data_IF_023040151119
#
_entry.id   IF_023040151119
#
_cell.length_a   1.000
_cell.length_b   1.000
_cell.length_c   1.000
_cell.angle_alpha   90.00
_cell.angle_beta   90.00
_cell.angle_gamma   90.00
#
_symmetry.space_group_name_H-M   'P 1'
#
loop_
_entity.id
_entity.type
_entity.pdbx_description
1 polymer ?
#
# COMPACT_ATOMS: atom_id res chain seq x y z
N UNK A 1 7.92 -54.63 18.80
CA UNK A 1 7.84 -53.58 17.90
C UNK A 1 6.94 -52.65 18.72
N UNK A 2 7.41 -51.66 19.13
CA UNK A 2 6.89 -50.41 19.36
C UNK A 2 6.17 -49.48 18.30
N UNK A 3 5.01 -49.55 17.99
CA UNK A 3 4.51 -48.96 16.67
C UNK A 3 3.63 -47.56 16.95
N UNK A 4 3.83 -46.45 17.24
CA UNK A 4 3.49 -45.34 17.34
C UNK A 4 2.59 -45.29 15.58
N UNK A 5 1.37 -45.40 15.95
CA UNK A 5 0.09 -45.06 15.24
C UNK A 5 -0.47 -43.77 15.45
N UNK A 6 -0.63 -42.82 14.70
CA UNK A 6 -1.47 -41.70 14.77
C UNK A 6 -2.45 -41.00 14.14
N UNK A 7 -3.87 -41.71 14.72
CA UNK A 7 -5.08 -41.48 14.19
C UNK A 7 -4.86 -40.51 13.11
N UNK A 8 -5.95 -40.82 12.26
CA UNK A 8 -5.86 -38.86 10.92
C UNK A 8 -6.85 -38.01 11.70
N UNK A 9 -7.92 -38.49 12.49
CA UNK A 9 -8.61 -37.18 14.06
C UNK A 9 -7.63 -36.87 14.55
N UNK A 10 -6.74 -37.18 15.39
CA UNK A 10 -6.23 -36.73 16.12
C UNK A 10 -5.43 -35.79 15.46
N UNK A 11 -4.65 -36.27 14.34
CA UNK A 11 -3.68 -35.17 13.72
C UNK A 11 -4.38 -34.26 12.88
N UNK A 12 -5.74 -34.43 12.37
CA UNK A 12 -6.45 -33.62 12.08
C UNK A 12 -6.86 -32.31 13.01
N UNK A 13 -6.81 -32.94 14.23
CA UNK A 13 -7.83 -32.22 15.33
C UNK A 13 -6.53 -31.27 15.90
N UNK A 14 -5.67 -32.14 16.19
CA UNK A 14 -4.22 -31.20 17.20
C UNK A 14 -3.23 -30.91 16.30
N UNK A 15 -3.19 -30.85 14.68
CA UNK A 15 -2.32 -30.51 13.95
C UNK A 15 -2.42 -29.61 13.19
N UNK A 16 -3.60 -29.92 12.46
CA UNK A 16 -4.32 -29.39 11.03
C UNK A 16 -5.52 -28.03 11.76
N UNK A 17 -6.09 -28.29 12.25
CA UNK A 17 -7.24 -27.43 12.72
C UNK A 17 -6.95 -26.17 13.29
N UNK A 18 -5.79 -25.59 14.17
CA UNK A 18 -5.51 -24.95 14.84
C UNK A 18 -4.99 -23.98 13.51
N UNK A 19 -4.32 -24.55 12.53
CA UNK A 19 -3.68 -23.61 11.42
C UNK A 19 -4.86 -23.65 10.36
N UNK A 20 -6.08 -24.41 10.32
CA UNK A 20 -6.76 -24.21 9.50
C UNK A 20 -8.12 -22.87 9.62
N UNK A 21 -7.83 -23.16 10.97
CA UNK A 21 -8.60 -22.30 12.27
C UNK A 21 -8.40 -20.51 11.97
N UNK A 22 -6.92 -20.26 11.98
CA UNK A 22 -6.05 -18.77 11.73
C UNK A 22 -6.43 -18.78 10.04
N UNK A 23 -6.05 -20.22 9.21
CA UNK A 23 -6.53 -19.50 7.42
C UNK A 23 -7.93 -19.19 7.58
N UNK A 24 -9.06 -19.76 8.27
CA UNK A 24 -10.17 -19.30 8.13
C UNK A 24 -10.66 -17.90 9.05
N UNK A 25 -9.98 -17.52 9.44
CA UNK A 25 -10.08 -15.99 10.49
C UNK A 25 -9.52 -14.90 9.68
N UNK A 26 -8.46 -15.77 8.97
CA UNK A 26 -7.61 -14.32 7.85
C UNK A 26 -8.75 -14.37 6.73
N UNK A 27 -9.27 -15.50 6.13
CA UNK A 27 -9.89 -15.42 5.02
C UNK A 27 -11.57 -14.10 5.50
N UNK A 28 -11.80 -14.59 6.45
CA UNK A 28 -13.16 -13.66 7.16
C UNK A 28 -12.67 -12.07 7.10
N UNK A 29 -11.72 -11.93 7.52
CA UNK A 29 -11.22 -10.53 7.83
C UNK A 29 -10.67 -10.08 6.52
N UNK A 30 -10.16 -10.48 5.58
CA UNK A 30 -10.25 -9.88 4.46
C UNK A 30 -11.11 -9.78 3.66
N UNK A 31 -12.32 -10.73 3.61
CA UNK A 31 -13.65 -10.48 3.09
C UNK A 31 -14.40 -9.16 3.70
N UNK A 32 -14.34 -9.11 4.90
CA UNK A 32 -14.52 -7.81 5.87
C UNK A 32 -13.88 -6.52 5.72
N UNK A 33 -12.56 -6.41 5.31
CA UNK A 33 -12.01 -5.19 4.84
C UNK A 33 -12.23 -5.26 3.32
N UNK A 34 -13.06 -6.04 2.73
CA UNK A 34 -13.65 -6.04 1.04
C UNK A 34 -15.01 -5.05 1.21
N UNK A 35 -15.77 -5.88 2.47
CA UNK A 35 -16.90 -5.20 2.33
C UNK A 35 -17.12 -3.59 2.90
N UNK A 36 -16.33 -3.26 3.98
CA UNK A 36 -16.15 -2.06 3.86
C UNK A 36 -15.84 -1.16 3.18
N UNK A 37 -15.05 -1.58 2.44
CA UNK A 37 -14.55 -0.91 1.16
C UNK A 37 -15.44 -0.59 -0.15
N UNK A 38 -16.88 -1.30 0.43
CA UNK A 38 -17.72 -1.78 -0.80
C UNK A 38 -17.77 -2.48 -1.43
N UNK A 39 -17.31 -3.63 -1.30
CA UNK A 39 -16.45 -4.56 -2.14
C UNK A 39 -17.30 -6.04 -1.63
N UNK A 40 -17.50 -7.04 -2.66
CA UNK A 40 -18.61 -8.09 -2.29
C UNK A 40 -17.59 -9.21 -3.11
N UNK A 41 -17.37 -10.33 -1.98
CA UNK A 41 -16.88 -11.26 -2.58
C UNK A 41 -17.43 -12.58 -3.17
N UNK A 42 -17.05 -12.54 -4.36
CA UNK A 42 -17.95 -13.37 -5.36
C UNK A 42 -17.55 -14.87 -5.61
N UNK A 43 -16.07 -15.00 -5.46
CA UNK A 43 -15.06 -16.19 -5.75
C UNK A 43 -14.03 -16.36 -4.64
N UNK A 44 -13.82 -17.68 -4.18
CA UNK A 44 -12.30 -17.62 -3.60
C UNK A 44 -11.25 -19.09 -4.35
N UNK A 45 -10.13 -18.59 -4.33
CA UNK A 45 -9.56 -19.26 -5.26
C UNK A 45 -8.55 -19.60 -4.01
N UNK A 46 -8.28 -21.39 -3.47
CA UNK A 46 -7.43 -21.72 -2.85
C UNK A 46 -5.87 -22.08 -3.50
N UNK A 47 -5.14 -21.76 -2.92
CA UNK A 47 -4.08 -22.04 -4.02
C UNK A 47 -2.84 -22.49 -3.04
N UNK A 48 -1.35 -22.96 -3.26
CA UNK A 48 -0.21 -23.46 -2.63
C UNK A 48 -0.60 -24.97 -2.41
N UNK A 49 0.66 -25.19 -1.98
CA UNK A 49 0.85 -27.24 -1.57
C UNK A 49 -0.35 -27.53 -0.50
N UNK A 50 -0.63 -26.57 0.48
CA UNK A 50 -1.88 -27.23 1.67
C UNK A 50 -3.30 -27.08 0.92
N UNK A 51 -3.18 -26.55 -0.23
CA UNK A 51 -4.61 -26.43 -0.88
C UNK A 51 -4.96 -28.12 -1.54
N UNK A 52 -4.55 -28.28 -1.33
CA UNK A 52 -4.11 -30.04 -1.81
C UNK A 52 -4.97 -31.55 -0.74
N UNK A 53 -5.14 -30.47 0.52
CA UNK A 53 -6.09 -31.32 1.50
C UNK A 53 -7.09 -30.59 1.52
N UNK A 54 -7.52 -32.18 1.30
CA UNK A 54 -9.41 -32.07 1.33
C UNK A 54 -10.21 -32.03 3.02
N UNK A 55 -9.10 -31.79 3.35
CA UNK A 55 -9.42 -31.00 5.04
C UNK A 55 -9.83 -29.51 5.00
N UNK A 56 -8.70 -29.59 4.62
CA UNK A 56 -8.77 -27.48 4.62
C UNK A 56 -10.12 -27.52 3.15
N UNK A 57 -9.61 -27.66 2.25
CA UNK A 57 -10.65 -27.77 1.41
C UNK A 57 -12.19 -27.64 2.20
N UNK A 58 -12.64 -28.90 2.70
CA UNK A 58 -13.74 -28.63 3.36
C UNK A 58 -14.14 -27.56 4.09
N UNK A 59 -13.56 -27.56 5.33
CA UNK A 59 -13.66 -26.38 6.45
C UNK A 59 -13.44 -24.93 6.00
N UNK A 60 -12.92 -24.67 4.61
CA UNK A 60 -12.68 -23.49 4.05
C UNK A 60 -14.47 -23.34 3.31
N UNK A 61 -14.63 -24.49 2.51
CA UNK A 61 -15.95 -24.37 1.69
C UNK A 61 -17.06 -24.57 2.69
N UNK A 62 -17.15 -24.93 4.19
CA UNK A 62 -17.79 -24.69 5.29
C UNK A 62 -17.95 -23.55 5.61
N UNK A 63 -16.99 -23.01 6.25
CA UNK A 63 -17.07 -21.42 6.32
C UNK A 63 -17.28 -20.13 5.09
N UNK A 64 -17.11 -20.61 4.27
CA UNK A 64 -17.46 -19.46 3.21
C UNK A 64 -19.34 -20.03 2.64
N UNK A 65 -19.74 -20.89 2.94
CA UNK A 65 -21.23 -21.37 2.85
C UNK A 65 -21.63 -21.43 1.77
N UNK A 66 -22.49 -21.49 1.37
CA UNK A 66 -22.99 -22.09 -0.31
C UNK A 66 -22.94 -21.23 -1.47
N UNK A 67 -22.93 -20.01 -1.00
CA UNK A 67 -22.94 -18.78 -2.27
C UNK A 67 -22.14 -18.05 -2.79
N UNK A 68 -20.37 -18.52 -1.83
CA UNK A 68 -19.12 -18.19 -2.53
C UNK A 68 -18.52 -19.25 -2.65
N UNK A 69 -18.72 -19.72 -3.97
CA UNK A 69 -17.69 -21.13 -4.99
C UNK A 69 -16.38 -20.36 -4.35
N UNK A 70 -16.19 -21.85 -3.74
CA UNK A 70 -14.19 -22.31 -3.41
C UNK A 70 -14.00 -22.89 -4.73
N UNK A 71 -13.20 -22.26 -5.35
CA UNK A 71 -12.41 -23.04 -6.84
C UNK A 71 -10.81 -23.18 -5.85
N UNK A 72 -10.69 -24.11 -7.00
CA UNK A 72 -9.27 -25.21 -6.49
C UNK A 72 -8.84 -25.41 -7.71
N UNK A 73 -7.59 -25.32 -8.31
CA UNK A 73 -6.94 -25.05 -9.46
C UNK A 73 -6.55 -26.75 -9.51
N UNK A 74 -6.20 -27.46 -10.81
CA UNK A 74 -5.93 -28.55 -11.12
C UNK A 74 -4.60 -28.92 -10.12
N UNK A 75 -3.84 -27.96 -10.48
CA UNK A 75 -2.66 -27.87 -9.29
C UNK A 75 -2.63 -26.80 -8.59
N UNK A 76 -3.51 -26.79 -7.44
CA UNK A 76 -2.65 -25.69 -6.85
C UNK A 76 -1.43 -25.36 -6.09
N UNK A 77 -0.41 -26.86 -6.19
CA UNK A 77 0.83 -26.23 -5.77
C UNK A 77 1.70 -25.26 -7.32
N UNK A 78 1.14 -25.77 -8.25
CA UNK A 78 1.55 -24.69 -9.18
C UNK A 78 1.24 -23.78 -9.47
N UNK A 79 -0.11 -23.43 -9.12
CA UNK A 79 -0.99 -22.30 -9.42
C UNK A 79 -0.49 -20.60 -9.78
N UNK A 80 0.78 -20.80 -8.32
CA UNK A 80 1.40 -19.46 -8.34
C UNK A 80 2.23 -19.41 -9.34
N UNK A 81 3.02 -19.86 -9.77
CA UNK A 81 4.21 -19.89 -10.74
C UNK A 81 3.34 -20.21 -12.10
N UNK A 82 2.62 -20.66 -12.57
CA UNK A 82 1.62 -21.03 -13.34
C UNK A 82 1.39 -19.62 -13.76
N UNK A 83 0.47 -18.86 -13.17
CA UNK A 83 0.12 -17.65 -12.91
C UNK A 83 1.22 -16.52 -12.80
N UNK A 84 2.30 -16.92 -12.71
CA UNK A 84 3.34 -15.59 -13.18
C UNK A 84 4.09 -15.87 -14.45
N UNK A 85 4.20 -16.99 -14.79
CA UNK A 85 4.53 -17.24 -16.21
C UNK A 85 2.78 -16.62 -17.26
N UNK A 86 2.01 -17.14 -17.11
CA UNK A 86 0.99 -15.96 -17.47
C UNK A 86 1.31 -14.94 -17.56
N UNK A 87 1.47 -14.39 -16.90
CA UNK A 87 1.45 -12.75 -16.15
C UNK A 87 2.49 -12.43 -17.42
N UNK A 88 4.04 -13.37 -16.90
CA UNK A 88 4.98 -12.34 -17.92
C UNK A 88 4.85 -12.53 -19.48
N UNK A 89 3.97 -13.76 -19.61
CA UNK A 89 4.04 -13.40 -21.39
C UNK A 89 2.43 -12.68 -21.77
N UNK A 90 1.34 -12.34 -20.76
CA UNK A 90 0.15 -11.89 -21.30
C UNK A 90 0.06 -10.58 -20.03
N UNK A 91 0.91 -9.56 -20.00
CA UNK A 91 1.16 -9.15 -18.62
C UNK A 91 -0.48 -7.74 -18.80
N UNK A 92 -0.44 -7.66 -20.65
CA UNK A 92 -1.73 -6.94 -20.31
C UNK A 92 -3.46 -7.57 -19.73
N UNK A 93 -3.78 -8.76 -18.64
CA UNK A 93 -4.38 -9.48 -18.42
C UNK A 93 -4.71 -8.76 -17.09
N UNK A 94 -3.50 -8.27 -16.16
CA UNK A 94 -3.31 -7.22 -15.39
C UNK A 94 -3.70 -6.06 -15.28
N UNK A 95 -5.06 -5.07 -15.37
CA UNK A 95 -5.22 -4.13 -15.95
C UNK A 95 -5.46 -2.98 -14.39
N UNK A 96 -5.33 -3.73 -13.20
CA UNK A 96 -5.30 -2.39 -12.14
C UNK A 96 -5.08 -4.05 -11.12
N UNK A 97 -4.29 -3.13 -9.48
CA UNK A 97 -4.05 -3.71 -8.41
C UNK A 97 -4.60 -2.56 -7.45
N UNK A 98 -5.02 -3.38 -5.88
CA UNK A 98 -5.50 -2.69 -4.95
C UNK A 98 -4.19 -1.97 -4.50
N UNK A 99 -3.49 -0.87 -4.11
CA UNK A 99 -2.26 -0.51 -3.26
C UNK A 99 -2.63 -1.21 -1.84
N UNK A 100 -1.90 -1.98 -0.90
CA UNK A 100 -1.43 -2.55 0.28
C UNK A 100 -1.49 -1.70 1.35
N UNK A 101 -1.01 -0.38 1.18
CA UNK A 101 -0.61 0.91 2.20
C UNK A 101 -1.18 2.11 1.03
N UNK A 102 -1.10 3.35 1.80
CA UNK A 102 -1.24 4.60 1.37
C UNK A 102 0.41 4.91 1.17
N UNK A 103 0.77 6.06 -0.01
CA UNK A 103 1.94 6.10 -0.30
C UNK A 103 1.54 7.69 -0.45
N UNK A 104 3.30 8.36 -0.41
CA UNK A 104 2.81 9.99 -0.39
C UNK A 104 3.98 10.06 -0.14
N UNK A 105 4.22 11.61 -0.26
CA UNK A 105 5.83 12.61 -0.15
C UNK A 105 5.82 13.39 0.80
N UNK A 106 7.00 13.82 1.65
CA UNK A 106 6.59 14.53 2.69
C UNK A 106 7.11 15.85 2.10
N UNK A 107 5.80 17.16 2.20
CA UNK A 107 5.96 18.25 1.82
C UNK A 107 5.52 19.55 2.68
N UNK A 108 5.17 20.82 2.44
CA UNK A 108 5.26 21.46 3.22
C UNK A 108 3.78 22.28 2.87
N UNK A 109 3.06 23.35 3.62
CA UNK A 109 1.92 24.19 3.13
C UNK A 109 1.93 25.46 4.08
N UNK A 110 1.18 26.40 4.02
CA UNK A 110 1.06 27.41 4.60
C UNK A 110 -0.03 27.15 5.56
N UNK A 111 0.63 27.34 7.33
CA UNK A 111 -0.12 26.79 8.08
C UNK A 111 -1.27 27.31 8.48
N UNK A 112 -2.44 26.33 9.20
CA UNK A 112 -3.55 26.37 8.80
C UNK A 112 -4.30 26.63 10.70
N UNK A 113 -5.19 26.60 10.45
CA UNK A 113 -5.53 26.24 11.96
C UNK A 113 -5.39 24.77 12.47
N UNK A 114 -6.36 23.96 11.75
CA UNK A 114 -6.34 22.39 11.34
C UNK A 114 -4.68 22.12 11.94
N UNK A 115 -3.60 22.65 11.55
CA UNK A 115 -1.97 22.43 11.82
C UNK A 115 -1.19 22.49 13.44
N UNK A 116 -2.15 23.67 14.03
CA UNK A 116 -2.58 24.40 15.01
C UNK A 116 -3.04 23.37 16.21
N UNK A 117 -4.11 22.56 15.57
CA UNK A 117 -4.64 22.50 16.98
C UNK A 117 -4.34 20.72 17.02
N UNK A 118 -3.84 20.12 15.86
CA UNK A 118 -3.14 19.21 15.74
C UNK A 118 -1.51 19.27 16.38
N UNK A 119 -0.64 20.22 16.34
CA UNK A 119 0.32 20.57 16.84
C UNK A 119 0.42 20.63 18.77
N UNK A 120 -0.71 21.68 19.21
CA UNK A 120 -1.40 21.58 20.43
C UNK A 120 -1.55 20.29 20.97
N UNK A 121 -2.11 19.05 20.25
CA UNK A 121 -2.61 17.85 20.50
C UNK A 121 -1.26 16.92 20.16
N UNK A 122 -0.63 17.08 19.64
CA UNK A 122 0.40 15.95 19.46
C UNK A 122 2.22 16.07 19.15
N UNK A 123 2.03 17.44 19.20
CA UNK A 123 3.46 18.19 19.03
C UNK A 123 4.21 18.17 17.76
N UNK A 124 3.27 17.68 16.51
CA UNK A 124 3.75 18.27 14.95
C UNK A 124 2.03 18.40 14.39
N UNK A 125 1.96 18.98 12.94
CA UNK A 125 3.45 19.51 12.45
C UNK A 125 4.10 20.42 12.93
N UNK A 126 5.24 21.03 12.63
CA UNK A 126 6.21 22.15 13.24
C UNK A 126 6.08 23.69 11.94
N UNK A 127 6.02 24.27 13.36
CA UNK A 127 5.88 25.67 12.37
C UNK A 127 6.99 26.30 12.03
N UNK A 128 6.87 26.90 11.38
CA UNK A 128 8.45 27.85 10.96
C UNK A 128 7.74 29.00 9.88
N UNK A 129 9.04 30.08 10.01
CA UNK A 129 8.35 31.03 9.18
C UNK A 129 9.27 31.36 7.36
N UNK A 130 8.48 31.67 6.59
CA UNK A 130 8.60 31.19 5.17
C UNK A 130 8.78 32.69 4.66
N UNK A 131 10.28 33.17 4.77
CA UNK A 131 10.89 34.88 4.33
C UNK A 131 10.17 35.18 3.18
N UNK A 132 9.90 34.42 2.06
CA UNK A 132 9.55 34.77 0.76
C UNK A 132 7.82 35.18 0.54
N UNK A 133 7.21 34.20 1.30
CA UNK A 133 5.79 34.44 1.06
C UNK A 133 5.35 35.30 2.34
N UNK A 134 6.40 35.65 3.51
CA UNK A 134 6.12 36.85 4.50
C UNK A 134 4.66 35.83 5.87
N UNK A 135 4.85 34.49 5.60
CA UNK A 135 3.86 33.16 6.29
C UNK A 135 4.52 32.64 6.85
N UNK A 136 3.84 31.96 7.91
CA UNK A 136 4.36 30.39 8.72
C UNK A 136 3.77 29.40 7.54
N UNK A 137 4.81 28.54 7.62
CA UNK A 137 4.54 27.45 7.39
C UNK A 137 4.31 26.11 7.83
N UNK A 138 3.66 24.98 7.57
CA UNK A 138 3.87 23.76 8.20
C UNK A 138 4.78 22.75 7.74
N UNK A 139 5.72 22.01 8.50
CA UNK A 139 6.71 21.17 7.58
C UNK A 139 6.31 19.61 8.32
N UNK A 140 6.41 18.71 7.36
CA UNK A 140 6.22 17.07 8.07
C UNK A 140 4.78 16.67 6.91
N UNK A 141 4.30 17.67 5.89
CA UNK A 141 3.39 17.65 5.69
C UNK A 141 2.93 16.12 4.55
N UNK A 142 1.95 14.83 4.97
CA UNK A 142 2.07 13.98 3.69
C UNK A 142 1.39 14.09 3.13
N UNK A 143 1.73 14.47 2.01
CA UNK A 143 1.20 14.72 0.68
C UNK A 143 1.02 13.03 0.04
N UNK A 144 -0.49 12.83 0.04
CA UNK A 144 -0.92 11.04 -0.53
C UNK A 144 -0.73 11.49 -1.93
N UNK A 145 -0.44 9.75 -2.41
CA UNK A 145 -0.37 9.31 -3.84
C UNK A 145 -1.51 8.85 -4.11
N UNK A 146 -1.78 7.82 -3.31
CA UNK A 146 -2.88 6.31 -3.55
C UNK A 146 -3.27 6.42 -1.94
N UNK A 147 -4.27 5.90 -1.76
CA UNK A 147 -5.01 5.06 -0.42
C UNK A 147 -4.78 3.78 -0.48
N UNK A 148 -4.71 3.35 0.65
CA UNK A 148 -4.97 1.45 0.78
C UNK A 148 -6.14 1.38 0.79
N UNK A 149 -6.11 0.14 0.10
CA UNK A 149 -7.29 -0.46 -0.64
C UNK A 149 -7.81 0.36 -1.91
N UNK A 150 -7.31 1.33 -2.71
CA UNK A 150 -7.36 2.30 -3.60
C UNK A 150 -7.04 1.23 -5.06
N UNK A 151 -7.97 1.27 -5.91
CA UNK A 151 -7.72 0.23 -7.46
C UNK A 151 -7.03 1.36 -8.25
N UNK A 152 -5.50 0.68 -8.03
CA UNK A 152 -4.71 1.48 -9.14
C UNK A 152 -4.54 0.97 -10.63
N UNK A 153 -5.35 1.57 -11.62
CA UNK A 153 -5.23 0.71 -12.91
C UNK A 153 -3.30 1.06 -13.42
N UNK A 154 -3.14 -0.06 -14.36
CA UNK A 154 -1.41 -0.33 -14.64
C UNK A 154 -1.38 1.17 -15.50
N UNK A 155 -0.53 1.68 -15.35
CA UNK A 155 -0.07 2.44 -16.27
C UNK A 155 -0.45 4.34 -15.43
N UNK A 156 -1.46 4.19 -14.23
CA UNK A 156 -1.80 5.34 -13.76
C UNK A 156 -0.99 5.84 -13.27
N UNK A 157 -1.18 7.80 -13.37
CA UNK A 157 0.01 8.53 -12.64
C UNK A 157 -1.20 9.68 -11.95
N UNK A 158 -0.12 9.05 -10.43
CA UNK A 158 -0.86 10.36 -9.88
C UNK A 158 0.00 11.20 -9.91
N UNK A 159 -0.05 12.30 -10.11
CA UNK A 159 0.85 13.80 -10.22
C UNK A 159 1.07 14.41 -9.09
N UNK A 160 1.61 14.85 -8.27
CA UNK A 160 1.71 16.54 -7.34
C UNK A 160 2.68 17.17 -7.84
N UNK A 161 2.79 18.19 -7.79
CA UNK A 161 3.22 19.69 -8.24
C UNK A 161 4.16 20.00 -7.05
N UNK A 162 5.40 19.70 -7.02
CA UNK A 162 6.32 20.50 -5.89
C UNK A 162 6.47 21.60 -5.86
N UNK A 163 7.18 22.43 -5.10
CA UNK A 163 7.95 23.37 -5.56
C UNK A 163 9.23 23.53 -4.68
N UNK A 164 10.59 23.99 -5.08
CA UNK A 164 11.31 24.47 -4.00
C UNK A 164 10.88 25.16 -2.76
N UNK A 165 11.96 24.95 -1.62
CA UNK A 165 11.15 25.39 -0.32
C UNK A 165 11.37 26.94 -1.12
N UNK A 166 12.38 27.60 -1.12
CA UNK A 166 12.96 29.04 -1.25
C UNK A 166 13.37 29.17 -2.87
N UNK A 167 13.58 30.80 -3.48
CA UNK A 167 13.87 31.13 -4.54
C UNK A 167 15.72 30.39 -4.76
N UNK A 168 16.32 30.36 -3.58
CA UNK A 168 17.94 30.30 -3.63
C UNK A 168 18.22 28.66 -4.05
N UNK A 169 17.20 27.91 -3.77
CA UNK A 169 17.13 26.44 -3.77
C UNK A 169 17.80 25.74 -4.74
N UNK A 170 18.80 24.67 -4.48
CA UNK A 170 19.66 24.40 -5.60
C UNK A 170 19.62 22.95 -5.36
N UNK A 171 18.73 22.46 -4.56
CA UNK A 171 18.10 21.31 -4.65
C UNK A 171 17.14 20.92 -3.74
N UNK A 172 16.37 19.79 -4.07
CA UNK A 172 14.75 19.34 -3.37
C UNK A 172 14.48 17.65 -2.74
N UNK A 173 14.73 18.00 -1.52
CA UNK A 173 14.62 16.25 -0.92
C UNK A 173 13.45 16.35 -1.48
N UNK A 174 12.83 15.06 -1.94
CA UNK A 174 11.40 14.13 -2.06
C UNK A 174 11.36 12.91 -0.77
N UNK A 175 11.11 13.18 0.25
CA UNK A 175 11.17 11.69 1.18
C UNK A 175 9.82 10.95 0.66
N UNK A 176 9.84 9.64 0.32
CA UNK A 176 8.69 8.58 0.25
C UNK A 176 8.27 8.21 1.41
N UNK A 177 6.71 7.83 2.00
CA UNK A 177 6.56 7.15 3.13
C UNK A 177 5.34 6.63 3.10
N UNK A 178 4.84 5.68 3.70
CA UNK A 178 3.72 5.03 3.61
C UNK A 178 2.99 4.80 4.38
N UNK A 179 2.06 4.24 5.04
CA UNK A 179 1.13 4.03 5.95
C UNK A 179 0.12 2.91 5.71
N UNK A 180 -0.62 2.59 6.72
CA UNK A 180 -1.66 1.37 7.19
C UNK A 180 -3.60 2.44 7.18
N UNK A 181 -2.86 3.25 7.74
CA UNK A 181 -3.83 4.57 7.93
C UNK A 181 -4.02 5.42 6.74
N UNK A 182 -5.60 5.53 6.36
CA UNK A 182 -6.19 6.55 5.31
C UNK A 182 -5.65 7.86 5.85
N UNK A 183 -6.38 7.99 7.17
CA UNK A 183 -6.10 9.45 7.82
C UNK A 183 -5.02 9.91 8.40
N UNK A 184 -3.87 9.56 8.44
CA UNK A 184 -2.87 10.20 8.58
C UNK A 184 -2.73 11.77 7.33
N UNK A 185 -2.16 12.39 8.09
CA UNK A 185 -1.66 13.87 7.41
C UNK A 185 -0.48 14.14 7.72
N UNK A 186 0.31 13.38 9.08
CA UNK A 186 1.72 14.33 8.88
C UNK A 186 2.57 12.88 8.83
N UNK A 187 4.17 13.52 8.08
CA UNK A 187 5.11 12.33 7.89
C UNK A 187 5.41 11.65 9.44
N UNK A 188 5.17 12.59 10.65
CA UNK A 188 4.98 12.26 11.82
C UNK A 188 4.21 11.40 12.49
N UNK A 189 2.88 10.78 11.99
CA UNK A 189 1.52 10.56 11.99
C UNK A 189 2.33 8.86 13.11
N UNK A 190 1.75 7.88 13.96
CA UNK A 190 1.91 6.58 14.10
C UNK A 190 2.02 5.77 13.21
N UNK A 191 2.62 4.71 12.76
CA UNK A 191 2.77 4.20 11.56
C UNK A 191 3.01 4.51 10.47
N UNK A 192 3.60 5.86 10.31
CA UNK A 192 4.37 6.35 9.12
C UNK A 192 5.93 5.66 8.97
N UNK A 193 6.18 4.52 8.05
CA UNK A 193 7.15 4.44 7.36
C UNK A 193 8.03 4.94 6.23
N UNK A 194 9.35 5.88 6.62
CA UNK A 194 9.94 6.33 5.28
C UNK A 194 10.81 5.14 4.48
N UNK A 195 10.65 5.15 3.25
CA UNK A 195 11.07 4.26 2.25
C UNK A 195 12.33 4.46 1.77
N UNK A 196 12.56 6.25 1.32
CA UNK A 196 13.42 6.59 0.71
C UNK A 196 13.38 7.90 0.58
N UNK A 197 14.82 8.45 0.33
CA UNK A 197 14.92 10.10 0.51
C UNK A 197 15.74 10.40 -1.08
N UNK A 198 15.08 10.91 -1.99
CA UNK A 198 15.81 11.27 -3.35
C UNK A 198 16.37 13.06 -3.18
N UNK A 199 17.53 13.17 -3.35
CA UNK A 199 17.99 14.71 -3.46
C UNK A 199 18.18 14.85 -5.25
N UNK A 200 16.95 15.72 -5.11
CA UNK A 200 17.07 15.99 -7.01
C UNK A 200 18.10 17.55 -6.77
N UNK A 201 19.20 17.72 -7.53
CA UNK A 201 19.32 18.58 -8.15
C UNK A 201 18.61 19.54 -9.06
N UNK A 202 18.86 20.79 -8.51
CA UNK A 202 17.79 21.51 -9.57
C UNK A 202 18.90 22.27 -10.68
N UNK A 203 18.32 22.42 -11.96
CA UNK A 203 19.58 23.14 -12.98
C UNK A 203 19.83 23.87 -12.54
N UNK A 204 20.98 24.79 -13.14
CA UNK A 204 21.63 26.04 -12.74
C UNK A 204 20.99 26.79 -13.99
N UNK A 205 19.88 27.18 -14.07
CA UNK A 205 19.79 28.41 -15.01
C UNK A 205 20.35 29.74 -14.80
N UNK A 206 20.66 29.54 -16.07
CA UNK A 206 21.95 31.15 -17.25
C UNK A 206 20.99 32.34 -16.35
N UNK A 207 20.11 32.57 -16.58
CA UNK A 207 18.88 33.64 -16.37
C UNK A 207 18.43 32.87 -15.01
N UNK A 208 18.56 33.54 -13.86
CA UNK A 208 17.95 32.98 -12.59
C UNK A 208 16.67 32.71 -12.90
N UNK A 209 15.83 31.90 -12.29
CA UNK A 209 14.17 31.94 -12.42
C UNK A 209 13.78 33.13 -11.12
N UNK A 210 13.27 34.14 -11.66
CA UNK A 210 12.98 35.14 -10.81
C UNK A 210 11.80 34.92 -9.34
N UNK A 211 11.31 33.08 -9.44
CA UNK A 211 10.71 32.88 -8.27
C UNK A 211 10.72 31.42 -8.22
N UNK A 212 10.43 30.94 -7.03
CA UNK A 212 10.12 29.24 -6.93
C UNK A 212 9.29 28.86 -7.94
N UNK A 213 8.42 29.89 -8.59
CA UNK A 213 7.18 29.69 -8.74
C UNK A 213 7.44 28.90 -9.99
N UNK A 214 8.25 29.54 -10.48
CA UNK A 214 8.69 28.72 -11.97
C UNK A 214 9.21 27.67 -12.25
N UNK A 215 10.21 27.17 -10.74
CA UNK A 215 10.46 26.30 -11.02
C UNK A 215 9.86 24.77 -10.19
N UNK A 216 8.52 24.70 -11.21
CA UNK A 216 7.69 23.75 -10.81
C UNK A 216 8.43 22.03 -11.06
N UNK A 217 7.94 21.04 -10.22
CA UNK A 217 8.44 19.85 -10.18
C UNK A 217 7.76 18.95 -10.15
N UNK A 218 7.25 18.02 -11.01
CA UNK A 218 6.27 16.92 -10.95
C UNK A 218 6.43 15.79 -10.46
N UNK A 219 6.21 14.56 -9.14
CA UNK A 219 6.57 13.86 -8.14
C UNK A 219 4.98 13.09 -9.10
N UNK A 220 5.57 12.37 -9.55
CA UNK A 220 5.19 11.07 -10.28
C UNK A 220 4.94 9.76 -9.11
N UNK A 221 3.63 9.41 -8.84
CA UNK A 221 3.72 7.90 -8.46
C UNK A 221 3.06 6.80 -10.05
N UNK A 222 3.93 6.07 -10.19
CA UNK A 222 3.55 5.39 -11.65
C UNK A 222 3.37 4.17 -10.95
N UNK A 223 2.10 3.55 -11.66
CA UNK A 223 1.72 1.83 -11.13
C UNK A 223 2.27 1.04 -12.67
N UNK A 224 3.70 1.04 -12.69
CA UNK A 224 4.29 0.13 -13.86
C UNK A 224 4.61 -0.93 -12.81
N UNK A 225 4.33 -1.95 -13.28
CA UNK A 225 5.60 -3.37 -13.42
C UNK A 225 6.60 -3.47 -13.88
N UNK A 226 6.61 -2.91 -14.97
CA UNK A 226 7.99 -2.83 -15.30
C UNK A 226 9.43 -2.33 -15.45
N UNK A 227 9.49 -2.45 -13.91
CA UNK A 227 11.24 -2.05 -13.37
C UNK A 227 11.72 -2.98 -13.24
N UNK A 228 12.39 -3.74 -14.66
CA UNK A 228 12.85 -5.27 -14.84
C UNK A 228 13.39 -4.98 -16.25
N UNK A 229 14.18 -4.23 -16.29
CA UNK A 229 15.53 -4.62 -17.39
C UNK A 229 16.59 -4.00 -16.59
#
# INVERSE_FOLDING_TARGET
DQTLVLPAEVVAQQIFDPVIDRIITLMRDVMDDGRRLGNTCTKVLLAGGFARSRHLQSRVREALGPDIPLLVPEDPGAAVVTGAVIYGVLPYMVTARRCRVSYGINTTHSWTGDDALHAAANGYPEKFWHSEDNEYYASGVYKRFVDRGQLVQVNEVVKHTVLPLYDDSTSVNIALYSTTDNTARYTNSPGMDRHARILLELPRISSMPRSRHDRKLEALYYSNPRAGV
#
